data_IF_783164431005
#
_entry.id   IF_783164431005
#
_cell.length_a   1.000
_cell.length_b   1.000
_cell.length_c   1.000
_cell.angle_alpha   90.00
_cell.angle_beta   90.00
_cell.angle_gamma   90.00
#
_symmetry.space_group_name_H-M   'P 1'
#
loop_
_entity.id
_entity.type
_entity.pdbx_description
1 polymer ?
#
# COMPACT_ATOMS: atom_id res chain seq x y z
N UNK A 1 -15.09 0.31 17.90
CA UNK A 1 -14.46 1.16 18.42
C UNK A 1 -13.43 1.25 17.54
N UNK A 2 -13.15 2.78 17.02
CA UNK A 2 -12.35 2.89 15.58
C UNK A 2 -10.98 2.50 16.65
N UNK A 3 -10.41 1.71 15.67
CA UNK A 3 -8.77 1.47 15.72
C UNK A 3 -8.37 2.74 15.16
N UNK A 4 -7.07 3.53 15.58
CA UNK A 4 -6.31 4.31 15.35
C UNK A 4 -4.80 4.09 15.37
N UNK A 5 -4.18 4.05 13.90
CA UNK A 5 -3.12 3.57 13.22
C UNK A 5 -1.71 4.70 13.85
N UNK A 6 -2.59 6.26 14.44
CA UNK A 6 -1.70 6.96 15.58
C UNK A 6 -1.25 6.22 16.44
N UNK A 7 -2.36 5.74 17.33
CA UNK A 7 -1.85 5.41 18.43
C UNK A 7 -0.39 4.32 18.40
N UNK A 8 0.19 4.57 19.04
CA UNK A 8 1.57 4.01 18.73
C UNK A 8 1.41 2.28 19.96
N UNK A 9 0.46 2.48 20.88
CA UNK A 9 -0.13 1.55 21.58
C UNK A 9 -1.08 0.41 21.19
N UNK A 10 -1.25 1.10 19.86
CA UNK A 10 -2.10 -0.34 19.34
C UNK A 10 -2.04 -1.08 18.81
N UNK A 11 -2.58 -2.83 20.05
CA UNK A 11 -1.93 -3.94 19.65
C UNK A 11 -1.80 -4.74 18.47
N UNK A 12 -2.39 -3.93 17.42
CA UNK A 12 -2.19 -4.66 15.78
C UNK A 12 -0.98 -3.82 15.12
N UNK A 13 -0.68 -2.61 16.11
CA UNK A 13 0.69 -2.15 15.25
C UNK A 13 1.99 -2.52 16.09
N UNK A 14 1.73 -2.68 17.56
CA UNK A 14 2.65 -3.21 18.07
C UNK A 14 3.14 -4.82 17.39
N UNK A 15 1.91 -5.70 17.32
CA UNK A 15 2.09 -6.84 16.85
C UNK A 15 3.39 -7.26 16.04
N UNK A 16 2.43 -6.05 14.40
CA UNK A 16 3.22 -6.01 13.31
C UNK A 16 4.66 -5.47 13.14
N UNK A 17 4.44 -4.48 13.53
CA UNK A 17 6.07 -3.93 13.99
C UNK A 17 7.22 -4.58 14.84
N UNK A 18 6.53 -5.04 15.36
CA UNK A 18 7.36 -6.46 15.93
C UNK A 18 7.43 -7.74 15.00
N UNK A 19 6.78 -7.82 14.12
CA UNK A 19 6.39 -9.02 13.10
C UNK A 19 7.36 -8.77 11.92
N UNK A 20 8.32 -9.90 11.99
CA UNK A 20 9.03 -10.08 10.50
C UNK A 20 8.27 -10.02 8.96
N UNK A 21 8.47 -9.26 8.06
CA UNK A 21 7.81 -9.07 6.53
C UNK A 21 7.83 -11.10 6.39
N UNK A 22 6.89 -11.49 5.82
CA UNK A 22 6.33 -12.99 5.91
C UNK A 22 6.17 -13.83 7.33
N UNK A 23 5.95 -13.35 8.56
CA UNK A 23 5.63 -13.96 9.33
C UNK A 23 4.17 -13.56 9.68
N UNK A 24 3.48 -12.45 9.16
CA UNK A 24 2.03 -11.93 9.20
C UNK A 24 1.52 -12.77 8.31
N UNK A 25 0.15 -13.44 9.09
CA UNK A 25 -0.92 -13.90 8.35
C UNK A 25 -1.24 -13.00 7.29
N UNK A 26 -1.78 -13.65 6.40
CA UNK A 26 -2.39 -13.10 5.26
C UNK A 26 -3.85 -12.38 5.53
N UNK A 27 -4.31 -13.19 6.55
CA UNK A 27 -5.80 -11.84 7.09
C UNK A 27 -5.39 -11.45 7.86
N UNK A 28 -4.33 -10.87 8.78
CA UNK A 28 -3.82 -9.99 9.58
C UNK A 28 -3.14 -8.96 8.80
N UNK A 29 -2.22 -9.43 7.83
CA UNK A 29 -1.95 -8.24 6.60
C UNK A 29 -2.47 -7.36 5.38
N UNK A 30 -3.86 -8.63 5.33
CA UNK A 30 -5.08 -7.84 4.80
C UNK A 30 -5.66 -6.68 6.09
N UNK A 31 -6.15 -7.24 6.64
CA UNK A 31 -7.21 -6.60 7.93
C UNK A 31 -6.10 -5.38 7.98
N UNK A 32 -4.84 -5.56 8.42
CA UNK A 32 -4.08 -4.01 8.85
C UNK A 32 -3.64 -3.26 7.20
N UNK A 33 -3.88 -3.63 6.14
CA UNK A 33 -3.82 -2.26 5.08
C UNK A 33 -5.12 -1.95 4.84
N UNK A 34 -6.04 -2.80 5.23
CA UNK A 34 -7.64 -2.23 5.23
C UNK A 34 -7.99 -1.45 6.58
N UNK A 35 -7.12 -1.34 7.68
CA UNK A 35 -7.37 -0.43 8.37
C UNK A 35 -6.40 0.71 8.33
N UNK A 36 -5.37 0.85 7.75
CA UNK A 36 -4.37 1.77 7.21
C UNK A 36 -5.31 2.88 6.49
N UNK A 37 -5.99 2.13 5.33
CA UNK A 37 -7.21 2.85 4.19
C UNK A 37 -8.11 3.14 4.68
N UNK A 38 -8.52 2.78 5.23
CA UNK A 38 -9.86 3.48 6.33
C UNK A 38 -9.45 4.94 7.34
N UNK A 39 -8.10 4.61 7.84
CA UNK A 39 -7.78 5.90 8.99
C UNK A 39 -6.48 6.63 9.15
N UNK A 40 -5.65 6.30 7.52
CA UNK A 40 -4.52 7.00 7.74
C UNK A 40 -5.21 7.18 5.84
N UNK A 41 -4.80 9.43 5.73
CA UNK A 41 -4.64 9.90 4.79
C UNK A 41 -3.33 9.04 3.32
N UNK A 42 -4.49 9.10 2.25
CA UNK A 42 -2.93 8.71 1.26
C UNK A 42 -2.07 9.88 1.11
N UNK A 43 -1.77 10.84 1.82
CA UNK A 43 -1.23 12.10 1.96
C UNK A 43 0.52 11.37 3.16
N UNK A 44 -0.53 10.78 4.00
CA UNK A 44 0.17 10.27 4.96
C UNK A 44 0.86 8.52 4.62
N UNK A 45 0.35 8.16 4.03
CA UNK A 45 0.96 6.59 3.73
C UNK A 45 1.83 6.61 2.58
N UNK A 46 1.67 8.02 1.87
CA UNK A 46 2.72 7.43 0.56
C UNK A 46 4.62 7.95 1.24
N UNK A 47 4.54 8.24 2.18
CA UNK A 47 6.16 8.08 2.52
C UNK A 47 6.27 6.32 3.19
N UNK A 48 5.31 5.42 3.58
CA UNK A 48 5.26 4.30 3.84
C UNK A 48 5.35 3.44 2.75
N UNK A 49 4.67 3.89 1.47
CA UNK A 49 4.44 3.44 0.03
C UNK A 49 5.91 3.16 -0.05
N UNK A 50 6.63 4.45 -0.44
CA UNK A 50 7.47 4.43 -1.31
C UNK A 50 8.37 3.85 -0.33
N UNK A 51 8.76 3.60 1.00
CA UNK A 51 9.62 2.59 1.29
C UNK A 51 9.24 0.98 1.06
N UNK A 52 7.99 0.89 1.09
CA UNK A 52 8.08 -0.61 0.69
C UNK A 52 8.02 -0.85 -0.98
N UNK A 53 8.27 -0.03 -1.84
CA UNK A 53 7.88 0.10 -3.13
C UNK A 53 9.94 0.09 -3.38
N UNK A 54 10.73 0.94 -2.39
CA UNK A 54 12.10 0.49 -2.58
C UNK A 54 12.93 -0.77 -2.10
N UNK A 55 11.76 -1.47 -1.46
CA UNK A 55 12.42 -2.41 -0.59
C UNK A 55 11.45 -3.83 -1.46
N UNK A 56 10.52 -3.60 -2.18
CA UNK A 56 9.77 -4.58 -3.05
C UNK A 56 10.71 -4.78 -4.68
N UNK A 57 11.21 -5.92 -4.75
CA UNK A 57 11.38 -6.34 -6.57
C UNK A 57 11.20 -5.42 -7.10
N UNK A 58 11.61 -5.02 -8.87
CA UNK A 58 10.83 -4.19 -9.51
C UNK A 58 10.42 -5.44 -10.61
N UNK A 59 10.31 -6.45 -10.61
CA UNK A 59 9.50 -7.32 -11.41
C UNK A 59 8.20 -7.19 -10.22
N UNK A 60 8.12 -7.07 -9.21
CA UNK A 60 6.81 -7.30 -8.53
C UNK A 60 6.07 -5.90 -8.79
N UNK A 61 7.21 -4.78 -8.19
CA UNK A 61 6.41 -3.74 -8.60
C UNK A 61 6.07 -3.46 -9.78
N UNK A 62 6.67 -3.71 -10.90
CA UNK A 62 6.43 -3.48 -12.99
C UNK A 62 4.61 -4.16 -12.31
N UNK A 63 4.72 -5.72 -11.78
CA UNK A 63 3.36 -6.61 -11.91
C UNK A 63 1.99 -5.25 -10.89
N UNK A 64 2.43 -5.03 -9.77
CA UNK A 64 1.60 -4.17 -9.06
C UNK A 64 1.23 -3.03 -9.91
N UNK A 65 1.87 -1.83 -10.55
CA UNK A 65 2.01 -0.88 -11.60
C UNK A 65 0.89 -1.64 -12.87
N UNK A 66 1.38 -2.07 -13.01
CA UNK A 66 0.41 -2.82 -13.97
C UNK A 66 -1.11 -3.09 -14.09
N UNK A 67 -1.07 -3.63 -12.76
CA UNK A 67 -2.23 -3.86 -12.37
C UNK A 67 -3.02 -3.00 -11.86
N UNK A 68 -2.40 -1.71 -11.12
CA UNK A 68 -3.17 -0.13 -10.42
C UNK A 68 -3.76 0.38 -12.47
N UNK A 69 -2.37 0.49 -13.43
CA UNK A 69 -2.74 1.14 -14.05
C UNK A 69 -3.71 0.16 -15.12
N UNK A 70 -3.91 -0.74 -14.92
CA UNK A 70 -5.26 -1.44 -16.03
C UNK A 70 -6.64 -1.17 -15.17
N UNK A 71 -6.65 -1.09 -13.49
CA UNK A 71 -8.09 -1.10 -12.41
C UNK A 71 -8.54 0.41 -13.00
N UNK A 72 -7.22 1.72 -12.95
CA UNK A 72 -7.11 2.96 -13.33
C UNK A 72 -7.90 3.47 -14.64
N UNK A 73 -7.39 2.82 -15.23
CA UNK A 73 -7.80 2.86 -17.02
C UNK A 73 -9.03 2.36 -16.95
N UNK A 74 -9.77 1.17 -16.15
CA UNK A 74 -10.73 0.72 -16.54
C UNK A 74 -12.01 1.99 -15.62
N UNK A 75 -11.26 2.81 -15.32
CA UNK A 75 -11.84 3.20 -13.84
C UNK A 75 -13.42 4.47 -13.67
N UNK A 76 -13.04 4.24 -15.40
CA UNK A 76 -13.99 5.83 -15.72
C UNK A 76 -13.62 7.61 -15.39
N UNK A 77 -12.53 7.32 -14.17
CA UNK A 77 -12.34 8.53 -13.97
C UNK A 77 -10.89 9.23 -14.97
N UNK A 78 -10.96 10.45 -15.18
CA UNK A 78 -9.37 10.70 -16.46
C UNK A 78 -8.94 10.91 -15.76
N UNK A 79 -8.61 11.34 -14.54
CA UNK A 79 -7.54 12.01 -13.69
C UNK A 79 -6.95 10.63 -14.04
N UNK A 80 -7.62 9.70 -13.22
CA UNK A 80 -6.56 8.09 -13.16
C UNK A 80 -5.82 7.64 -14.00
N UNK A 81 -6.99 8.02 -15.08
CA UNK A 81 -6.31 7.16 -16.22
C UNK A 81 -4.77 8.14 -16.91
N UNK A 82 -4.70 10.04 -16.94
CA UNK A 82 -3.68 10.44 -16.81
C UNK A 82 -2.60 9.73 -15.90
N UNK A 83 -2.56 9.80 -14.19
CA UNK A 83 -1.47 9.59 -13.75
C UNK A 83 -1.24 8.21 -14.29
N UNK A 84 -2.13 6.85 -14.56
CA UNK A 84 -1.99 5.66 -15.13
C UNK A 84 -1.00 6.11 -16.33
N UNK A 85 -1.64 7.06 -16.90
CA UNK A 85 -0.53 7.22 -18.54
C UNK A 85 0.86 7.66 -18.58
N UNK A 86 0.34 8.18 -17.75
CA UNK A 86 2.05 9.00 -17.04
C UNK A 86 3.27 8.61 -16.54
N UNK A 87 2.89 7.16 -15.81
CA UNK A 87 3.77 6.64 -14.89
C UNK A 87 4.01 5.14 -16.26
N UNK A 88 5.41 5.19 -16.83
CA UNK A 88 5.66 3.76 -17.65
C UNK A 88 6.11 2.92 -16.39
N UNK A 89 5.09 1.58 -16.63
CA UNK A 89 5.34 0.26 -15.76
C UNK A 89 7.06 -0.19 -15.90
N UNK A 90 7.83 -0.06 -16.85
CA UNK A 90 9.00 -0.73 -17.27
C UNK A 90 10.02 0.40 -16.56
N UNK A 91 9.82 1.57 -16.66
CA UNK A 91 10.27 2.93 -16.10
C UNK A 91 10.25 3.75 -14.63
N UNK A 92 9.38 3.03 -14.08
CA UNK A 92 8.30 3.68 -13.07
C UNK A 92 9.70 3.71 -11.61
N UNK A 93 9.42 4.83 -10.93
CA UNK A 93 10.16 4.71 -9.35
C UNK A 93 9.35 4.28 -9.04
N UNK A 94 9.68 3.74 -7.24
CA UNK A 94 9.25 3.64 -6.18
C UNK A 94 8.57 4.89 -6.04
N UNK A 95 8.97 5.95 -5.84
CA UNK A 95 7.77 7.28 -6.15
C UNK A 95 6.71 7.10 -6.81
N UNK A 96 6.86 6.91 -8.17
CA UNK A 96 5.70 7.06 -8.71
C UNK A 96 4.68 5.99 -8.67
N UNK A 97 5.29 4.73 -8.04
CA UNK A 97 4.38 3.43 -7.68
C UNK A 97 3.91 3.89 -6.66
N UNK A 98 4.32 4.27 -5.64
CA UNK A 98 3.83 4.76 -4.13
C UNK A 98 2.84 6.34 -4.84
N UNK A 99 3.21 7.44 -5.31
CA UNK A 99 1.86 8.30 -6.35
C UNK A 99 0.92 7.39 -6.78
N UNK A 100 0.70 6.65 -7.36
CA UNK A 100 -0.27 5.94 -8.48
C UNK A 100 -0.92 4.80 -7.43
N UNK A 101 -0.29 4.36 -6.35
CA UNK A 101 -0.92 3.30 -5.31
C UNK A 101 -2.01 4.45 -4.38
N UNK A 102 -0.87 5.66 -4.09
CA UNK A 102 -2.21 6.47 -3.37
C UNK A 102 -2.89 7.24 -4.11
N UNK A 103 -3.35 7.32 -5.36
CA UNK A 103 -3.69 8.16 -5.95
C UNK A 103 -4.81 6.92 -6.19
N UNK A 104 -4.71 6.05 -6.52
CA UNK A 104 -5.96 4.64 -6.85
C UNK A 104 -6.61 4.20 -5.37
N UNK A 105 -6.03 4.55 -4.68
CA UNK A 105 -6.24 4.79 -2.78
C UNK A 105 -7.28 5.57 -2.77
N UNK A 106 -7.34 6.72 -2.98
CA UNK A 106 -8.35 7.78 -2.67
C UNK A 106 -9.06 7.86 -3.63
N UNK A 107 -9.37 6.86 -5.39
CA UNK A 107 -10.28 7.54 -5.64
C UNK A 107 -10.72 6.09 -6.21
N UNK A 108 -10.08 4.76 -5.99
CA UNK A 108 -10.46 3.15 -5.74
C UNK A 108 -9.89 2.63 -4.60
N UNK A 109 -10.70 2.58 -3.42
CA UNK A 109 -9.72 1.79 -2.49
C UNK A 109 -10.07 0.33 -2.77
N UNK A 110 -11.23 -0.07 -2.98
CA UNK A 110 -11.71 -1.30 -3.37
C UNK A 110 -10.61 -2.19 -4.27
N UNK A 111 -10.10 -0.74 -4.85
CA UNK A 111 -9.40 -1.45 -6.28
C UNK A 111 -7.54 -2.03 -5.66
N UNK A 112 -7.32 -0.97 -4.74
CA UNK A 112 -6.19 -1.16 -4.26
C UNK A 112 -5.98 -2.60 -2.78
N UNK A 113 -6.58 -2.61 -2.61
CA UNK A 113 -7.25 -4.03 -1.50
C UNK A 113 -7.21 -4.88 -2.67
N UNK A 114 -7.41 -5.33 -3.52
CA UNK A 114 -7.68 -6.56 -4.49
C UNK A 114 -6.27 -6.36 -5.33
N UNK A 115 -5.74 -5.18 -5.75
CA UNK A 115 -4.51 -5.48 -6.38
C UNK A 115 -3.10 -5.39 -5.48
N UNK A 116 -3.54 -4.82 -4.18
CA UNK A 116 -2.18 -5.35 -3.40
C UNK A 116 -2.64 -7.02 -3.18
N UNK A 117 -3.43 -7.34 -2.92
CA UNK A 117 -3.60 -9.08 -2.43
C UNK A 117 -3.34 -9.80 -3.64
N UNK A 118 -3.94 -9.62 -4.91
CA UNK A 118 -3.69 -10.37 -5.60
C UNK A 118 -2.41 -10.21 -6.17
N UNK A 119 -1.84 -8.83 -6.79
CA UNK A 119 -1.01 -8.71 -7.39
C UNK A 119 0.25 -8.75 -6.96
N UNK A 120 0.71 -8.14 -5.52
CA UNK A 120 1.78 -8.77 -4.69
C UNK A 120 2.16 -10.18 -3.80
N UNK A 121 0.95 -9.96 -3.62
CA UNK A 121 0.56 -11.24 -2.83
C UNK A 121 1.14 -11.00 -1.30
N UNK A 122 0.48 -11.94 -0.41
CA UNK A 122 0.62 -11.83 1.00
C UNK A 122 1.84 -11.27 2.07
N UNK A 123 2.93 -11.72 0.92
CA UNK A 123 4.57 -11.14 1.62
C UNK A 123 4.47 -9.67 1.63
N UNK A 124 4.17 -9.26 0.48
CA UNK A 124 4.11 -7.64 0.04
C UNK A 124 3.18 -6.84 0.91
N UNK A 125 1.81 -7.09 0.79
CA UNK A 125 0.90 -6.90 1.62
C UNK A 125 1.31 -7.14 3.07
N UNK A 126 2.01 -7.82 3.82
CA UNK A 126 3.00 -8.03 5.13
C UNK A 126 3.72 -7.45 4.84
N UNK A 127 4.92 -7.11 4.21
CA UNK A 127 5.47 -5.99 4.56
C UNK A 127 5.30 -4.40 4.55
N UNK A 128 4.22 -4.07 3.94
CA UNK A 128 3.36 -2.87 4.07
C UNK A 128 3.01 -2.69 5.24
N UNK A 129 2.58 -3.63 5.84
CA UNK A 129 1.92 -3.39 7.07
C UNK A 129 2.76 -3.30 8.32
N UNK A 130 3.85 -4.44 7.59
CA UNK A 130 4.76 -4.15 9.13
C UNK A 130 5.38 -2.43 9.04
N UNK A 131 5.53 -2.49 7.98
CA UNK A 131 6.23 -1.09 7.11
C UNK A 131 5.08 0.39 7.91
N UNK A 132 4.19 0.41 8.04
CA UNK A 132 2.99 1.41 8.23
C UNK A 132 3.09 1.36 9.91
N UNK A 133 3.34 0.21 10.46
CA UNK A 133 2.98 0.17 12.12
C UNK A 133 4.55 0.61 12.60
N UNK A 134 5.73 -0.07 11.89
CA UNK A 134 6.81 0.29 12.44
C UNK A 134 6.95 1.85 12.29
N UNK A 135 6.55 2.38 11.14
CA UNK A 135 6.38 3.68 10.52
C UNK A 135 5.74 4.78 11.78
N UNK A 136 4.56 4.61 11.92
CA UNK A 136 3.72 5.53 12.85
C UNK A 136 4.08 4.99 14.67
N UNK A 137 4.64 3.85 15.03
CA UNK A 137 5.27 3.06 16.23
C UNK A 137 6.51 4.36 16.40
N UNK A 138 6.82 4.51 15.43
CA UNK A 138 8.24 5.14 15.69
C UNK A 138 7.91 6.95 15.43
N UNK A 139 6.36 7.53 15.35
CA UNK A 139 6.80 8.73 15.03
C UNK A 139 5.99 9.58 16.63
N UNK A 140 6.04 8.77 17.43
CA UNK A 140 5.50 9.17 19.13
C UNK A 140 6.83 9.24 19.97
#
# INVERSE_FOLDING_TARGET
MATDWNDPNHPQVQQLANSAPGQVSADAAAQAVKDLHDQVSPQDLKPVLEQHYSQMDPEQMKAVIAQLQEQLSQSGNPQSQQVAAAIDPQTATPQQAAELHAHAHEFHPNTVEKVVIAGAGAAAVGGLAVLAARHFAKQS
#
